data_IF_039088647088
#
_entry.id   IF_039088647088
#
_cell.length_a   1.000
_cell.length_b   1.000
_cell.length_c   1.000
_cell.angle_alpha   90.00
_cell.angle_beta   90.00
_cell.angle_gamma   90.00
#
_symmetry.space_group_name_H-M   'P 1'
#
loop_
_entity.id
_entity.type
_entity.pdbx_description
1 polymer ?
#
# COMPACT_ATOMS: atom_id res chain seq x y z
N UNK A 1 -15.09 15.23 -1.52
CA UNK A 1 -14.96 15.28 -2.66
C UNK A 1 -13.38 15.00 -3.26
N UNK A 2 -11.93 14.73 -2.18
CA UNK A 2 -10.99 13.67 -2.40
C UNK A 2 -11.12 12.51 -2.76
N UNK A 3 -12.10 11.78 -1.58
CA UNK A 3 -12.05 10.05 -2.12
C UNK A 3 -12.47 10.28 -3.25
N UNK A 4 -13.69 10.70 -3.87
CA UNK A 4 -13.83 10.59 -5.23
C UNK A 4 -13.10 10.78 -6.38
N UNK A 5 -12.51 11.64 -6.07
CA UNK A 5 -11.39 12.01 -7.14
C UNK A 5 -10.49 11.02 -7.48
N UNK A 6 -9.87 11.11 -6.29
CA UNK A 6 -9.05 9.14 -5.95
C UNK A 6 -9.36 8.61 -6.84
N UNK A 7 -10.75 7.95 -6.15
CA UNK A 7 -10.99 6.71 -6.77
C UNK A 7 -11.36 6.77 -8.28
N UNK A 8 -11.68 7.85 -8.86
CA UNK A 8 -12.11 8.29 -10.07
C UNK A 8 -10.81 7.97 -10.76
N UNK A 9 -9.17 8.11 -10.00
CA UNK A 9 -8.15 8.04 -11.14
C UNK A 9 -7.96 7.00 -11.38
N UNK A 10 -8.63 5.68 -11.46
CA UNK A 10 -8.23 4.44 -11.26
C UNK A 10 -8.72 4.00 -12.42
N UNK A 11 -10.21 4.76 -13.11
CA UNK A 11 -10.49 4.57 -14.56
C UNK A 11 -9.66 5.07 -15.58
N UNK A 12 -8.65 5.75 -15.28
CA UNK A 12 -7.56 6.37 -15.99
C UNK A 12 -6.44 5.68 -16.40
N UNK A 13 -5.86 4.56 -15.50
CA UNK A 13 -4.23 3.91 -14.97
C UNK A 13 -3.84 4.44 -14.06
N UNK A 14 -4.18 5.57 -12.89
CA UNK A 14 -3.60 6.33 -12.26
C UNK A 14 -4.43 5.89 -10.83
N UNK A 15 -3.44 5.30 -9.40
CA UNK A 15 -3.44 4.83 -8.75
C UNK A 15 -3.83 6.69 -7.73
N UNK A 16 -4.65 6.69 -6.67
CA UNK A 16 -5.53 7.76 -6.15
C UNK A 16 -5.40 6.85 -4.39
N UNK A 17 -5.03 7.90 -4.18
CA UNK A 17 -5.48 8.03 -2.33
C UNK A 17 -5.40 9.19 -1.45
N UNK A 18 -6.12 9.63 -0.95
CA UNK A 18 -6.73 10.56 -0.13
C UNK A 18 -6.08 10.68 1.30
N UNK A 19 -5.14 11.52 1.50
CA UNK A 19 -4.48 11.62 2.80
C UNK A 19 -5.51 12.63 3.64
N UNK A 20 -5.29 12.78 4.84
CA UNK A 20 -5.88 13.62 5.70
C UNK A 20 -5.59 13.58 7.36
N UNK A 21 -5.48 14.56 7.74
CA UNK A 21 -4.77 15.01 8.93
C UNK A 21 -2.75 15.27 8.86
N UNK A 22 -2.23 15.57 7.78
CA UNK A 22 -1.08 15.35 7.11
C UNK A 22 -0.01 16.39 7.59
N UNK A 23 0.83 16.31 7.49
CA UNK A 23 1.72 17.57 7.59
C UNK A 23 2.27 17.93 6.45
N UNK A 24 3.74 19.11 6.26
CA UNK A 24 4.50 19.38 5.06
C UNK A 24 5.51 17.77 5.37
N UNK A 25 5.94 17.69 6.12
CA UNK A 25 6.86 16.63 5.80
C UNK A 25 6.17 15.23 5.33
N UNK A 26 4.73 14.67 5.99
CA UNK A 26 4.09 13.79 5.32
C UNK A 26 4.28 13.96 3.12
N UNK A 27 4.22 15.20 3.15
CA UNK A 27 3.87 15.53 1.81
C UNK A 27 5.07 15.49 1.14
N UNK A 28 6.09 16.33 1.64
CA UNK A 28 7.72 15.90 1.16
C UNK A 28 8.12 13.68 0.96
N UNK A 29 7.84 13.13 1.75
CA UNK A 29 7.82 11.94 1.52
C UNK A 29 6.77 11.43 0.27
N UNK A 30 6.09 11.85 0.54
CA UNK A 30 5.00 11.14 -1.19
C UNK A 30 5.56 11.84 -1.76
N UNK A 31 6.07 13.05 -2.41
CA UNK A 31 6.80 13.92 -3.69
C UNK A 31 8.21 12.99 -4.06
N UNK A 32 8.96 13.04 -3.05
CA UNK A 32 10.02 12.21 -3.04
C UNK A 32 10.03 10.51 -3.29
N UNK A 33 8.73 9.88 -2.94
CA UNK A 33 8.57 8.59 -3.23
C UNK A 33 7.93 8.74 -4.49
N UNK A 34 7.58 9.55 -5.51
CA UNK A 34 7.27 10.13 -6.71
C UNK A 34 6.02 10.18 -7.19
N UNK A 35 5.37 10.12 -5.98
CA UNK A 35 3.80 10.83 -6.23
C UNK A 35 3.88 12.10 -6.64
N UNK A 36 2.73 12.93 -7.62
CA UNK A 36 2.09 14.08 -7.69
C UNK A 36 0.84 14.18 -7.05
N UNK A 37 0.57 15.14 -5.94
CA UNK A 37 0.33 15.36 -5.13
C UNK A 37 -1.13 16.48 -5.60
N UNK A 38 -2.36 16.55 -5.26
CA UNK A 38 -2.94 17.47 -5.18
C UNK A 38 -3.57 18.13 -3.67
N UNK A 39 -2.92 19.55 -3.76
CA UNK A 39 -3.22 19.74 -1.90
C UNK A 39 -4.06 20.67 -1.70
N UNK A 40 -4.91 20.38 -0.85
CA UNK A 40 -6.25 21.67 -0.46
C UNK A 40 -5.37 22.31 0.77
N UNK A 41 -5.68 23.79 -0.69
CA UNK A 41 -4.72 25.38 0.34
C UNK A 41 -6.15 25.74 0.75
N UNK A 42 -5.57 27.49 1.57
CA UNK A 42 -6.88 27.98 1.52
C UNK A 42 -7.07 28.88 0.02
N UNK A 43 -8.08 29.75 -0.02
CA UNK A 43 -8.19 30.34 -1.27
C UNK A 43 -7.54 31.01 -1.84
N UNK A 44 -7.17 32.06 -0.95
CA UNK A 44 -5.84 32.95 -1.25
C UNK A 44 -4.59 33.02 -0.63
N UNK A 45 -4.25 31.70 -0.81
CA UNK A 45 -3.31 31.33 -0.78
C UNK A 45 -1.84 31.98 -1.13
N UNK A 46 -1.94 32.80 -2.90
CA UNK A 46 -0.88 33.77 -3.08
C UNK A 46 -1.26 35.11 -2.51
N UNK A 47 -1.57 35.55 -1.84
CA UNK A 47 -2.38 36.99 -1.34
C UNK A 47 -1.65 37.20 -0.10
N UNK A 48 -1.45 36.54 0.84
CA UNK A 48 -1.07 36.53 2.36
C UNK A 48 -2.56 35.59 2.56
N UNK A 49 -2.60 35.75 4.05
CA UNK A 49 -3.58 35.24 4.73
C UNK A 49 -4.91 35.35 5.44
N UNK A 50 -4.82 37.03 5.03
CA UNK A 50 -5.37 37.84 5.77
C UNK A 50 -6.86 38.35 4.18
N UNK A 51 -8.28 38.04 5.42
CA UNK A 51 -9.07 38.95 4.57
C UNK A 51 -8.67 40.51 4.66
N UNK A 52 -9.54 41.40 3.82
CA UNK A 52 -9.57 42.71 4.18
C UNK A 52 -9.56 43.34 5.60
N UNK A 53 -10.89 42.56 6.35
CA UNK A 53 -10.68 43.26 7.73
C UNK A 53 -9.91 42.44 8.85
N UNK A 54 -8.35 42.39 8.23
CA UNK A 54 -7.59 41.21 8.72
C UNK A 54 -7.49 40.48 9.50
N UNK A 55 -8.88 39.47 9.49
CA UNK A 55 -8.56 38.11 9.81
C UNK A 55 -7.85 37.45 8.69
N UNK A 56 -8.60 35.87 9.48
CA UNK A 56 -7.32 35.05 8.37
C UNK A 56 -8.42 34.41 7.74
N UNK A 57 -8.19 33.76 6.35
CA UNK A 57 -9.09 32.75 5.60
C UNK A 57 -8.53 31.36 6.83
N UNK A 58 -10.19 30.68 6.87
CA UNK A 58 -10.10 29.21 6.84
C UNK A 58 -8.60 28.43 6.15
N UNK A 59 -8.41 27.17 6.61
CA UNK A 59 -7.39 26.40 5.60
C UNK A 59 -8.25 25.63 5.13
N UNK A 60 -8.41 25.28 3.48
CA UNK A 60 -8.71 24.64 2.65
C UNK A 60 -9.69 25.48 1.75
N UNK A 61 -9.96 24.85 0.30
CA UNK A 61 -11.31 25.56 -0.35
C UNK A 61 -10.44 25.84 -1.55
N UNK A 62 -9.64 25.74 -1.67
CA UNK A 62 -8.95 25.09 -2.94
C UNK A 62 -7.56 24.17 -3.44
N UNK A 63 -7.58 23.46 -4.52
CA UNK A 63 -6.71 22.64 -4.97
C UNK A 63 -5.53 23.22 -5.53
N UNK A 64 -4.41 23.14 -5.32
CA UNK A 64 -3.11 22.99 -5.92
C UNK A 64 -2.76 21.87 -6.28
N UNK A 65 -2.19 21.44 -7.59
CA UNK A 65 -1.19 20.19 -8.09
C UNK A 65 -0.04 20.52 -7.41
N UNK A 66 0.76 19.96 -6.40
CA UNK A 66 2.04 19.80 -6.14
C UNK A 66 2.98 18.46 -6.47
N UNK A 67 4.23 18.90 -7.38
CA UNK A 67 4.77 17.88 -8.55
C UNK A 67 6.42 17.84 -7.90
N UNK A 68 6.28 18.13 -7.11
CA UNK A 68 8.08 18.14 -6.44
C UNK A 68 8.12 18.89 -5.22
N UNK A 69 9.61 18.61 -4.77
CA UNK A 69 9.86 19.57 -3.64
C UNK A 69 11.43 19.74 -3.56
N UNK A 70 12.27 21.28 -3.62
CA UNK A 70 13.68 20.84 -3.03
C UNK A 70 14.44 20.63 -1.42
N UNK A 71 14.82 20.31 -1.21
CA UNK A 71 15.22 19.91 0.29
C UNK A 71 16.40 20.27 0.49
N UNK A 72 16.57 20.96 2.29
CA UNK A 72 18.15 21.51 2.49
C UNK A 72 17.55 20.90 4.03
N UNK A 73 19.26 20.36 4.20
CA UNK A 73 19.48 19.38 5.35
C UNK A 73 18.48 18.27 5.84
N UNK A 74 17.40 17.45 4.27
CA UNK A 74 16.80 16.37 4.32
C UNK A 74 15.22 17.23 4.90
N UNK A 75 14.83 18.25 4.94
CA UNK A 75 13.44 19.26 5.03
C UNK A 75 13.22 19.53 3.91
N UNK A 76 12.03 19.72 3.36
CA UNK A 76 11.71 21.18 2.41
C UNK A 76 11.80 22.13 2.52
N UNK A 77 12.62 22.62 0.90
CA UNK A 77 12.99 24.26 1.56
C UNK A 77 11.72 24.61 0.66
N UNK A 78 11.34 24.14 -0.18
CA UNK A 78 10.75 24.71 -1.60
C UNK A 78 9.12 23.47 -2.05
N UNK A 79 8.82 24.04 -2.50
CA UNK A 79 7.26 22.75 -2.70
C UNK A 79 7.13 23.54 -4.18
N UNK A 80 7.02 22.62 -5.49
CA UNK A 80 7.03 22.97 -6.82
C UNK A 80 5.44 22.58 -6.87
N UNK A 81 4.85 23.32 -7.29
CA UNK A 81 3.24 23.78 -7.80
C UNK A 81 2.90 24.79 -8.70
N UNK A 82 1.95 24.23 -9.08
CA UNK A 82 0.98 24.82 -10.13
C UNK A 82 -0.60 25.62 -9.49
N UNK A 83 -0.42 26.98 -9.47
CA UNK A 83 -1.49 27.85 -8.77
C UNK A 83 -2.67 27.64 -10.30
N UNK A 84 -3.85 26.87 -9.88
CA UNK A 84 -4.40 27.33 -10.94
C UNK A 84 -5.78 28.07 -10.44
N UNK A 85 -5.97 29.13 -11.61
CA UNK A 85 -7.03 30.15 -10.97
C UNK A 85 -8.07 30.27 -12.61
N UNK A 86 -9.11 30.79 -12.06
CA UNK A 86 -9.89 31.12 -13.11
C UNK A 86 -9.55 32.94 -13.95
N UNK A 87 -8.82 33.39 -13.13
CA UNK A 87 -8.01 34.59 -13.24
C UNK A 87 -6.80 34.58 -13.76
N UNK A 88 -6.41 35.22 -14.86
CA UNK A 88 -5.08 35.25 -15.18
C UNK A 88 -4.05 35.42 -14.66
N UNK A 89 -4.46 36.48 -13.88
CA UNK A 89 -2.86 37.23 -13.28
C UNK A 89 -2.97 36.02 -12.00
N UNK A 90 -3.67 35.62 -11.73
CA UNK A 90 -3.47 34.27 -10.41
C UNK A 90 -3.08 32.99 -10.87
N UNK A 91 -3.08 32.80 -12.09
CA UNK A 91 -2.72 31.27 -12.44
C UNK A 91 -1.20 31.78 -12.77
N UNK A 92 -0.59 30.38 -11.71
CA UNK A 92 0.85 30.70 -11.59
C UNK A 92 1.26 29.18 -11.98
N UNK A 93 1.43 29.10 -12.92
CA UNK A 93 2.54 27.67 -13.27
C UNK A 93 3.81 27.67 -12.85
N UNK A 94 3.99 26.77 -12.65
CA UNK A 94 5.52 26.25 -12.30
C UNK A 94 6.17 27.42 -10.97
N UNK A 95 5.58 27.39 -10.15
CA UNK A 95 5.23 28.13 -8.61
C UNK A 95 6.33 27.74 -7.81
N UNK A 96 7.89 27.95 -6.86
CA UNK A 96 8.39 27.60 -6.48
C UNK A 96 8.14 28.33 -4.98
N UNK A 97 7.48 27.63 -3.90
CA UNK A 97 6.99 28.16 -2.78
C UNK A 97 7.67 27.75 -1.78
N UNK A 98 8.41 28.55 -0.73
CA UNK A 98 8.77 28.47 0.21
C UNK A 98 7.95 27.41 1.30
N UNK A 99 8.52 26.08 2.31
CA UNK A 99 7.68 25.65 2.58
C UNK A 99 7.45 26.57 3.94
N UNK A 100 8.06 27.26 4.43
CA UNK A 100 7.54 28.63 5.74
C UNK A 100 6.30 29.54 4.76
N UNK A 101 6.27 29.74 3.90
CA UNK A 101 5.08 30.49 3.11
C UNK A 101 3.81 29.56 2.40
N UNK A 102 4.04 27.72 2.37
CA UNK A 102 3.18 26.84 2.33
C UNK A 102 2.46 26.55 3.26
N UNK A 103 3.49 26.39 4.56
CA UNK A 103 2.28 25.77 5.65
C UNK A 103 1.61 26.60 6.09
N UNK A 104 1.43 28.14 6.55
CA UNK A 104 0.16 28.52 6.98
C UNK A 104 -1.49 27.75 6.24
N UNK A 105 -1.06 27.95 4.53
CA UNK A 105 -2.14 27.68 4.22
C UNK A 105 -2.65 26.05 3.81
N UNK A 106 -1.61 25.26 4.04
CA UNK A 106 -1.48 24.31 3.66
C UNK A 106 -2.95 23.52 4.61
N UNK A 107 -4.09 22.38 4.16
CA UNK A 107 -4.67 22.66 4.81
C UNK A 107 -4.80 20.80 5.89
N UNK A 108 -3.41 20.39 5.17
CA UNK A 108 -3.42 19.27 5.55
C UNK A 108 -4.21 17.92 5.05
N UNK A 109 -4.69 18.26 4.21
CA UNK A 109 -5.44 17.13 3.07
C UNK A 109 -4.90 17.51 1.67
N UNK A 110 -5.14 16.31 1.29
CA UNK A 110 -4.70 16.37 -0.18
C UNK A 110 -4.54 14.76 -0.85
N UNK A 111 -4.89 14.23 -2.33
CA UNK A 111 -4.45 13.10 -2.70
C UNK A 111 -3.15 13.47 -3.53
N UNK A 112 -2.77 12.33 -3.73
CA UNK A 112 -1.71 11.82 -4.10
C UNK A 112 -2.25 10.66 -5.14
N UNK A 113 -0.99 10.85 -6.06
CA UNK A 113 -1.48 9.81 -7.26
C UNK A 113 -0.15 9.48 -7.88
N UNK A 114 -0.01 8.51 -8.90
CA UNK A 114 0.90 7.62 -9.73
C UNK A 114 0.33 7.23 -10.42
N UNK A 115 1.09 6.57 -11.78
CA UNK A 115 0.68 5.61 -12.45
C UNK A 115 0.25 4.79 -11.87
N UNK A 116 -0.49 4.03 -12.14
CA UNK A 116 -1.08 2.21 -11.34
C UNK A 116 -0.03 1.40 -11.71
N UNK A 117 0.05 0.12 -10.64
CA UNK A 117 0.77 -0.70 -11.15
C UNK A 117 0.56 -1.63 -12.45
N UNK A 118 1.50 -2.30 -13.35
CA UNK A 118 0.18 -3.21 -14.37
C UNK A 118 0.87 -4.61 -13.61
N UNK A 119 -0.65 -4.75 -13.65
CA UNK A 119 -0.95 -6.29 -13.02
C UNK A 119 -0.97 -7.73 -14.23
N UNK A 120 -0.24 -8.86 -13.60
CA UNK A 120 -0.39 -10.06 -14.71
C UNK A 120 -0.27 -11.21 -13.89
N UNK A 121 -1.20 -11.70 -14.18
CA UNK A 121 -1.05 -13.20 -14.10
C UNK A 121 0.42 -13.71 -13.79
N UNK A 122 1.01 -14.51 -13.43
CA UNK A 122 2.06 -15.22 -12.65
C UNK A 122 1.77 -16.54 -13.30
N UNK A 123 2.84 -17.14 -13.98
CA UNK A 123 2.91 -18.57 -14.17
C UNK A 123 4.09 -19.24 -13.51
N UNK A 124 4.64 -20.42 -13.76
CA UNK A 124 5.37 -21.17 -12.94
C UNK A 124 6.85 -20.92 -13.82
N UNK A 125 6.98 -20.22 -14.96
CA UNK A 125 7.76 -19.19 -15.22
C UNK A 125 8.51 -18.18 -14.47
N UNK A 126 7.03 -17.90 -13.80
CA UNK A 126 7.74 -16.47 -12.99
C UNK A 126 8.16 -17.15 -11.21
N UNK A 127 8.17 -18.42 -11.21
CA UNK A 127 8.92 -18.45 -9.59
C UNK A 127 10.19 -17.98 -8.82
N UNK A 128 11.10 -18.11 -9.96
CA UNK A 128 12.35 -17.39 -9.48
C UNK A 128 11.83 -15.95 -9.25
N UNK A 129 11.12 -15.12 -9.61
CA UNK A 129 10.72 -13.71 -9.42
C UNK A 129 10.14 -13.46 -8.29
N UNK A 130 9.16 -14.21 -8.17
CA UNK A 130 8.17 -14.41 -6.58
C UNK A 130 8.89 -15.22 -5.56
N UNK A 131 9.85 -15.96 -5.78
CA UNK A 131 10.67 -16.15 -4.53
C UNK A 131 11.76 -15.44 -4.30
N UNK A 132 12.39 -14.04 -4.89
CA UNK A 132 13.03 -13.38 -4.52
C UNK A 132 12.07 -12.15 -3.62
N UNK A 133 10.96 -11.96 -4.80
CA UNK A 133 10.31 -10.64 -3.95
C UNK A 133 10.20 -11.68 -2.74
N UNK A 134 9.67 -12.63 -2.42
CA UNK A 134 9.57 -13.30 -0.79
C UNK A 134 10.81 -12.80 -0.19
N UNK A 135 11.77 -13.42 -0.54
CA UNK A 135 13.20 -14.03 0.51
C UNK A 135 13.28 -12.36 0.97
N UNK A 136 13.44 -11.18 0.16
CA UNK A 136 13.65 -10.31 0.51
C UNK A 136 12.99 -9.44 1.09
N UNK A 137 11.70 -9.55 0.68
CA UNK A 137 10.80 -8.97 1.97
C UNK A 137 10.77 -9.42 2.70
N UNK A 138 10.71 -11.01 3.46
CA UNK A 138 10.72 -11.60 4.68
C UNK A 138 11.82 -11.21 5.42
N UNK A 139 13.06 -10.90 4.70
CA UNK A 139 14.25 -10.35 5.55
C UNK A 139 14.52 -9.04 6.48
N UNK A 140 13.17 -8.11 5.64
CA UNK A 140 12.89 -7.31 6.16
C UNK A 140 11.49 -7.29 6.84
N UNK A 141 10.63 -8.18 6.64
CA UNK A 141 9.33 -7.68 7.47
C UNK A 141 8.98 -8.31 8.39
N UNK A 142 10.07 -9.69 9.01
CA UNK A 142 10.40 -10.64 10.00
C UNK A 142 11.34 -10.11 10.55
N UNK A 143 11.96 -9.32 10.57
CA UNK A 143 12.95 -8.98 11.22
C UNK A 143 13.05 -8.70 12.77
N UNK A 144 13.76 -9.41 13.53
CA UNK A 144 13.31 -9.57 14.95
C UNK A 144 12.18 -10.45 15.53
N UNK A 145 11.43 -10.86 14.78
CA UNK A 145 10.10 -12.45 14.87
C UNK A 145 11.10 -13.26 14.85
N UNK A 146 11.07 -13.72 13.36
CA UNK A 146 11.67 -14.52 12.46
C UNK A 146 13.27 -14.78 13.37
N UNK A 147 14.03 -15.89 13.67
CA UNK A 147 15.34 -16.25 13.75
C UNK A 147 16.21 -15.32 12.79
N UNK A 148 17.62 -14.59 13.69
CA UNK A 148 18.06 -13.76 12.17
C UNK A 148 18.67 -14.35 11.24
N UNK A 149 19.31 -15.74 11.67
CA UNK A 149 20.29 -16.53 10.99
C UNK A 149 19.79 -17.64 10.03
N UNK A 150 18.08 -17.73 10.34
CA UNK A 150 16.86 -18.43 9.08
C UNK A 150 17.08 -16.89 7.53
N UNK A 151 16.28 -15.79 8.71
CA UNK A 151 16.50 -14.68 7.53
C UNK A 151 17.54 -14.64 6.65
N UNK A 152 18.39 -14.41 7.22
CA UNK A 152 19.94 -14.02 6.18
C UNK A 152 20.31 -15.61 5.87
N UNK A 153 19.70 -16.88 5.96
CA UNK A 153 20.19 -17.76 4.52
C UNK A 153 19.37 -17.61 4.11
N UNK A 154 17.85 -17.21 3.92
CA UNK A 154 16.85 -17.22 3.26
C UNK A 154 17.77 -16.91 1.63
N UNK A 155 17.55 -17.61 0.52
CA UNK A 155 18.19 -17.19 -1.11
C UNK A 155 16.67 -16.95 -1.91
N UNK A 156 17.37 -15.95 -2.60
CA UNK A 156 16.24 -15.79 -3.53
C UNK A 156 15.44 -17.23 -4.11
N UNK A 157 16.35 -18.77 -4.57
CA UNK A 157 15.73 -19.75 -4.55
C UNK A 157 14.99 -20.53 -3.66
N UNK A 158 14.80 -20.01 -2.55
CA UNK A 158 14.09 -20.66 -1.33
C UNK A 158 12.48 -21.24 -1.80
N UNK A 159 11.79 -20.27 -2.56
CA UNK A 159 10.44 -20.88 -2.46
C UNK A 159 10.35 -21.24 -4.19
N UNK A 160 11.56 -21.29 -5.21
CA UNK A 160 11.36 -21.76 -6.37
C UNK A 160 10.33 -23.34 -6.82
N UNK A 161 10.59 -24.35 -6.28
CA UNK A 161 9.77 -25.14 -6.51
C UNK A 161 8.68 -25.50 -6.03
N UNK A 162 8.48 -24.33 -4.52
CA UNK A 162 7.12 -24.05 -4.30
C UNK A 162 6.29 -23.55 -5.77
N UNK A 163 6.53 -22.85 -5.49
CA UNK A 163 5.59 -22.23 -6.75
C UNK A 163 5.68 -22.60 -8.26
N UNK A 164 6.52 -23.17 -8.28
CA UNK A 164 6.87 -24.29 -9.91
C UNK A 164 5.64 -24.66 -9.70
N UNK A 165 5.73 -25.95 -8.81
CA UNK A 165 4.86 -27.04 -8.58
C UNK A 165 3.46 -26.37 -8.29
N UNK A 166 3.07 -25.66 -7.40
CA UNK A 166 1.75 -25.12 -7.25
C UNK A 166 1.05 -24.44 -8.36
N UNK A 167 1.75 -23.33 -9.03
CA UNK A 167 1.09 -22.50 -10.40
C UNK A 167 1.22 -24.05 -11.99
N UNK A 168 1.94 -25.12 -11.94
CA UNK A 168 1.72 -26.23 -12.48
C UNK A 168 0.41 -27.05 -12.01
N UNK A 169 0.42 -27.17 -10.97
CA UNK A 169 -0.88 -27.99 -10.58
C UNK A 169 -2.19 -27.16 -10.60
N UNK A 170 -2.42 -25.81 -10.15
CA UNK A 170 -3.37 -25.05 -10.48
C UNK A 170 -3.85 -25.11 -9.05
N UNK A 171 -2.88 -25.59 -7.55
CA UNK A 171 -3.49 -25.79 -6.39
C UNK A 171 -3.58 -23.85 -5.77
N UNK A 172 -2.33 -23.04 -6.38
CA UNK A 172 -2.99 -21.47 -6.28
C UNK A 172 -2.80 -20.99 -7.41
N UNK A 173 -3.28 -19.86 -7.86
CA UNK A 173 -3.24 -18.87 -8.58
C UNK A 173 -2.26 -17.90 -7.74
N UNK A 174 -1.76 -16.97 -8.71
CA UNK A 174 -0.88 -15.76 -8.33
C UNK A 174 -0.69 -14.86 -9.11
N UNK A 175 -0.76 -13.42 -9.04
CA UNK A 175 -0.96 -12.13 -9.64
C UNK A 175 0.57 -11.49 -9.30
N UNK A 176 1.39 -11.19 -10.32
CA UNK A 176 2.73 -9.89 -10.04
C UNK A 176 2.07 -8.56 -10.40
N UNK A 177 2.97 -7.62 -9.49
CA UNK A 177 2.53 -6.03 -9.71
C UNK A 177 3.92 -5.60 -9.96
N UNK A 178 3.71 -4.93 -10.83
CA UNK A 178 5.14 -4.11 -11.79
C UNK A 178 5.17 -2.35 -11.97
N UNK A 179 6.12 -1.98 -11.24
CA UNK A 179 6.82 -0.59 -11.67
C UNK A 179 7.69 -0.69 -12.86
N UNK A 180 5.94 -0.20 -14.39
CA UNK A 180 7.02 -0.05 -15.49
C UNK A 180 7.17 -1.49 -16.09
N UNK A 181 8.61 -2.11 -15.87
CA UNK A 181 9.44 -3.58 -16.25
C UNK A 181 9.72 -4.08 -15.08
N UNK A 182 9.86 -3.31 -13.55
CA UNK A 182 10.67 -4.77 -12.77
C UNK A 182 8.77 -5.19 -11.91
N UNK A 183 9.22 -6.44 -11.80
CA UNK A 183 7.88 -6.93 -11.00
C UNK A 183 8.42 -6.57 -9.28
N UNK A 184 7.74 -5.99 -8.57
CA UNK A 184 7.84 -5.09 -7.09
C UNK A 184 7.10 -5.95 -6.05
N UNK A 185 5.90 -6.92 -6.66
CA UNK A 185 4.92 -7.60 -5.59
C UNK A 185 4.73 -9.04 -6.58
N UNK A 186 4.13 -9.55 -5.16
CA UNK A 186 3.23 -10.94 -5.36
C UNK A 186 2.77 -10.81 -4.71
N UNK A 187 1.34 -12.07 -5.07
CA UNK A 187 0.46 -12.33 -4.37
C UNK A 187 0.00 -13.71 -4.78
N UNK A 188 0.02 -14.42 -3.60
CA UNK A 188 -0.98 -16.28 -3.55
C UNK A 188 -2.17 -16.13 -3.11
N UNK A 189 -2.73 -16.57 -3.77
CA UNK A 189 -4.60 -16.72 -4.05
C UNK A 189 -4.89 -18.18 -4.16
N UNK A 190 -6.34 -18.34 -3.89
CA UNK A 190 -6.89 -19.87 -4.11
C UNK A 190 -8.38 -19.87 -3.49
N UNK A 191 -8.72 -20.99 -3.34
CA UNK A 191 -9.72 -21.86 -2.31
C UNK A 191 -9.14 -22.01 -1.23
N UNK A 192 -9.83 -21.51 -0.11
CA UNK A 192 -9.43 -22.41 1.29
C UNK A 192 -9.30 -23.70 1.36
N UNK A 193 -7.75 -23.33 1.50
CA UNK A 193 -6.85 -24.26 1.98
C UNK A 193 -7.10 -25.48 3.80
N UNK A 194 -6.72 -26.28 3.46
CA UNK A 194 -7.23 -27.18 4.60
C UNK A 194 -5.98 -27.28 5.10
N UNK A 195 -4.76 -26.86 4.70
CA UNK A 195 -3.76 -27.45 5.26
C UNK A 195 -2.99 -25.81 5.83
N UNK A 196 -2.78 -25.98 7.50
CA UNK A 196 -2.62 -23.99 8.17
C UNK A 196 -1.13 -23.91 7.92
N UNK A 197 -0.60 -22.89 7.93
CA UNK A 197 0.44 -21.71 7.36
C UNK A 197 1.47 -22.76 8.23
N UNK A 198 2.75 -23.06 7.24
CA UNK A 198 3.57 -24.18 7.98
C UNK A 198 3.71 -25.00 8.58
N UNK A 199 2.22 -25.87 8.22
CA UNK A 199 1.71 -26.85 8.72
C UNK A 199 1.47 -27.18 10.62
N UNK A 200 1.05 -25.55 10.73
CA UNK A 200 0.77 -25.30 11.98
C UNK A 200 -0.52 -25.51 12.94
N UNK A 201 -0.69 -25.40 14.00
CA UNK A 201 -1.91 -25.62 15.00
C UNK A 201 -2.87 -24.64 15.18
N UNK A 202 -3.72 -25.27 14.89
CA UNK A 202 -4.90 -24.12 14.69
C UNK A 202 -5.43 -24.32 16.45
N UNK A 203 -5.85 -22.70 17.44
CA UNK A 203 -5.97 -22.21 18.05
C UNK A 203 -7.38 -21.53 17.77
N UNK A 204 -8.01 -21.71 18.55
CA UNK A 204 -9.41 -20.54 18.46
C UNK A 204 -10.15 -21.55 18.26
N UNK A 205 -11.60 -20.87 17.53
CA UNK A 205 -12.94 -21.57 17.61
C UNK A 205 -13.09 -22.47 16.49
N UNK A 206 -12.41 -21.77 15.16
CA UNK A 206 -12.29 -23.08 14.47
C UNK A 206 -13.68 -22.80 13.38
N UNK A 207 -13.78 -21.77 12.79
CA UNK A 207 -14.89 -21.25 11.88
C UNK A 207 -14.61 -22.12 10.36
N UNK A 208 -15.66 -22.37 9.91
CA UNK A 208 -15.67 -23.42 8.90
C UNK A 208 -15.63 -21.79 7.52
N UNK A 209 -14.45 -22.30 6.93
CA UNK A 209 -14.09 -20.93 5.85
C UNK A 209 -13.91 -21.76 4.85
N UNK A 210 -14.88 -22.90 4.36
CA UNK A 210 -14.30 -23.62 3.14
C UNK A 210 -15.44 -23.33 1.85
N UNK A 211 -16.16 -22.09 2.20
CA UNK A 211 -16.73 -21.16 1.29
C UNK A 211 -16.26 -20.26 0.95
N UNK A 212 -14.97 -19.38 1.36
CA UNK A 212 -14.22 -18.25 1.29
C UNK A 212 -12.88 -18.42 0.23
N UNK A 213 -12.53 -17.87 -0.05
CA UNK A 213 -11.03 -17.46 -0.80
C UNK A 213 -10.07 -17.47 0.20
N UNK A 214 -8.93 -17.72 0.07
CA UNK A 214 -7.65 -17.51 0.58
C UNK A 214 -6.98 -16.82 -0.25
N UNK A 215 -6.49 -15.66 1.02
CA UNK A 215 -5.10 -15.07 0.48
C UNK A 215 -3.86 -15.33 0.78
N UNK A 216 -3.36 -16.41 0.40
CA UNK A 216 -2.18 -17.43 0.73
C UNK A 216 -0.55 -16.69 1.47
N UNK A 217 -0.17 -15.24 0.59
CA UNK A 217 0.46 -14.80 0.88
C UNK A 217 0.20 -13.15 -0.16
N UNK A 218 0.77 -12.33 0.70
CA UNK A 218 0.99 -11.11 -0.30
C UNK A 218 2.84 -10.17 0.28
N UNK A 219 3.08 -10.24 -0.55
CA UNK A 219 4.68 -9.51 -0.25
C UNK A 219 4.71 -8.50 -1.48
N UNK A 220 5.79 -7.42 -1.28
CA UNK A 220 6.14 -6.64 -1.94
C UNK A 220 7.44 -6.20 -1.32
N UNK A 221 8.61 -5.65 -2.50
CA UNK A 221 9.74 -5.18 -2.41
C UNK A 221 10.17 -4.08 -0.98
N UNK A 222 10.63 -4.45 -0.45
CA UNK A 222 10.62 -3.28 0.97
C UNK A 222 10.82 -1.63 0.24
N UNK A 223 11.47 -1.45 -0.72
CA UNK A 223 11.60 0.19 -1.09
C UNK A 223 10.29 0.47 -1.81
N UNK A 224 9.12 -0.50 -1.94
CA UNK A 224 8.04 -0.20 -2.39
C UNK A 224 6.66 -0.41 -1.53
N UNK A 225 7.06 -0.64 -0.72
CA UNK A 225 6.32 -0.12 0.73
C UNK A 225 5.36 1.07 0.74
N UNK A 226 4.14 1.14 0.84
CA UNK A 226 3.41 2.86 1.34
C UNK A 226 2.95 3.36 0.23
N UNK A 227 3.85 2.67 -1.12
CA UNK A 227 3.30 3.53 -2.14
C UNK A 227 2.27 3.10 -3.20
N UNK A 228 1.31 1.95 -2.24
CA UNK A 228 0.16 1.77 -2.64
C UNK A 228 -0.11 0.70 -3.96
N UNK A 229 0.87 -0.03 -4.17
CA UNK A 229 1.31 -1.46 -5.00
C UNK A 229 0.51 -2.59 -3.81
N UNK A 230 0.64 -2.73 -2.75
CA UNK A 230 0.06 -3.89 -2.16
C UNK A 230 -1.40 -3.73 -2.21
N UNK A 231 -1.65 -2.26 -2.21
CA UNK A 231 -3.46 -2.53 -2.44
C UNK A 231 -3.58 -2.92 -3.62
N UNK A 232 -3.54 -2.43 -4.43
CA UNK A 232 -3.46 -2.44 -5.98
C UNK A 232 -3.62 -4.22 -5.69
N UNK A 233 -2.66 -4.88 -5.81
CA UNK A 233 -2.48 -6.07 -5.70
C UNK A 233 -3.70 -6.83 -5.15
N UNK A 234 -3.77 -6.60 -3.87
CA UNK A 234 -4.77 -7.06 -2.79
C UNK A 234 -6.32 -7.13 -3.14
N UNK A 235 -6.52 -5.61 -3.66
CA UNK A 235 -8.38 -5.50 -4.07
C UNK A 235 -8.54 -6.43 -5.88
N UNK A 236 -7.38 -6.10 -6.33
CA UNK A 236 -7.49 -7.42 -7.69
C UNK A 236 -7.57 -8.60 -7.05
N UNK A 237 -7.16 -9.22 -6.10
CA UNK A 237 -7.41 -10.48 -5.89
C UNK A 237 -8.54 -10.68 -5.33
N UNK A 238 -9.26 -9.38 -4.31
CA UNK A 238 -10.08 -10.04 -3.17
C UNK A 238 -11.51 -9.85 -4.14
N UNK A 239 -11.08 -9.07 -4.83
CA UNK A 239 -12.52 -8.75 -6.53
C UNK A 239 -12.67 -10.06 -7.16
N UNK A 240 -11.56 -10.60 -7.62
CA UNK A 240 -11.37 -11.45 -8.65
C UNK A 240 -12.32 -12.96 -7.13
N UNK A 241 -11.74 -13.36 -6.20
CA UNK A 241 -12.25 -14.29 -5.12
C UNK A 241 -13.57 -13.92 -4.67
N UNK A 242 -13.75 -12.45 -4.66
CA UNK A 242 -15.06 -12.39 -4.28
C UNK A 242 -16.34 -12.63 -5.10
N UNK A 243 -16.13 -12.66 -6.80
CA UNK A 243 -16.89 -13.70 -7.75
C UNK A 243 -16.96 -14.37 -8.11
N UNK A 244 -16.38 -15.46 -7.16
CA UNK A 244 -16.71 -17.54 -7.08
C UNK A 244 -16.90 -17.70 -5.37
N UNK A 245 -16.45 -16.44 -4.20
CA UNK A 245 -16.33 -17.10 -2.53
C UNK A 245 -17.43 -16.09 -2.21
N UNK A 246 -17.97 -16.46 -0.81
CA UNK A 246 -18.71 -15.87 0.22
C UNK A 246 -17.81 -14.33 0.92
N UNK A 247 -16.60 -14.33 0.78
CA UNK A 247 -15.73 -14.03 1.81
C UNK A 247 -14.32 -13.97 1.47
N UNK A 248 -13.22 -13.37 1.74
CA UNK A 248 -11.48 -14.14 1.48
C UNK A 248 -10.68 -13.74 2.82
N UNK A 249 -10.30 -14.90 3.08
CA UNK A 249 -9.19 -14.70 4.31
C UNK A 249 -7.71 -15.06 3.92
N UNK A 250 -7.32 -14.52 5.32
CA UNK A 250 -5.49 -14.37 4.83
C UNK A 250 -5.28 -14.69 6.35
N UNK A 251 -3.83 -15.54 6.43
CA UNK A 251 -3.13 -15.33 7.63
C UNK A 251 -2.35 -14.17 7.94
N UNK A 252 -1.94 -13.47 9.08
CA UNK A 252 -0.97 -13.25 8.98
C UNK A 252 -0.37 -12.96 10.80
N UNK A 253 1.16 -12.86 10.71
CA UNK A 253 1.73 -13.18 11.75
C UNK A 253 1.22 -11.75 12.93
N UNK A 254 1.13 -12.16 14.26
CA UNK A 254 0.84 -11.36 15.07
C UNK A 254 1.60 -9.77 15.68
N UNK A 255 2.74 -10.50 15.32
CA UNK A 255 3.68 -9.29 15.74
C UNK A 255 4.15 -8.29 14.54
N UNK A 256 3.72 -8.52 13.34
CA UNK A 256 3.77 -7.87 12.29
C UNK A 256 2.43 -6.62 12.47
N UNK A 257 2.32 -5.60 12.94
CA UNK A 257 1.56 -4.33 13.31
C UNK A 257 1.32 -3.48 11.84
N UNK A 258 2.33 -3.96 11.38
CA UNK A 258 2.29 -2.74 9.70
C UNK A 258 1.43 -4.02 8.65
N UNK A 259 1.40 -5.03 8.86
CA UNK A 259 0.75 -5.73 7.86
C UNK A 259 -0.66 -6.10 8.42
N UNK A 260 -0.95 -5.97 9.69
CA UNK A 260 -2.33 -5.98 9.88
C UNK A 260 -3.23 -4.37 10.39
N UNK A 261 -2.32 -3.94 10.15
CA UNK A 261 -2.89 -2.21 9.96
C UNK A 261 -3.32 -1.93 8.31
N UNK A 262 -2.48 -2.37 7.29
CA UNK A 262 -2.74 -2.48 5.99
C UNK A 262 -4.10 -3.43 5.91
N UNK A 263 -4.10 -4.37 6.42
CA UNK A 263 -5.57 -5.46 6.39
C UNK A 263 -6.83 -4.62 7.02
N UNK A 264 -6.47 -4.11 7.79
CA UNK A 264 -7.62 -3.17 8.56
C UNK A 264 -8.52 -2.20 8.22
N UNK A 265 -7.31 -1.63 7.56
CA UNK A 265 -7.80 0.22 6.51
C UNK A 265 -8.29 -0.86 4.84
N UNK A 266 -8.42 -2.37 4.59
CA UNK A 266 -8.73 -2.44 3.78
C UNK A 266 -9.89 -3.45 3.65
N UNK A 267 -10.55 -3.06 5.47
CA UNK A 267 -12.14 -3.74 5.58
C UNK A 267 -11.51 -5.32 5.92
N UNK A 268 -10.37 -5.71 6.11
CA UNK A 268 -10.65 -7.45 6.94
C UNK A 268 -10.66 -6.92 8.20
N UNK A 269 -11.03 -8.07 8.90
CA UNK A 269 -11.02 -8.02 11.07
C UNK A 269 -10.96 -9.44 11.01
N UNK A 270 -10.08 -8.84 12.52
CA UNK A 270 -9.50 -10.03 12.83
C UNK A 270 -10.59 -11.52 13.43
N UNK A 271 -10.14 -12.50 13.47
CA UNK A 271 -11.21 -13.47 14.62
C UNK A 271 -10.15 -13.95 15.37
N UNK A 272 -10.94 -14.92 16.07
CA UNK A 272 -10.75 -15.62 17.24
C UNK A 272 -9.44 -16.57 16.96
N UNK A 273 -9.50 -16.81 15.86
CA UNK A 273 -8.35 -17.90 15.52
C UNK A 273 -7.20 -17.55 15.35
N UNK A 274 -6.38 -18.54 15.02
CA UNK A 274 -5.12 -18.49 15.66
C UNK A 274 -4.62 -19.56 15.20
N UNK A 275 -2.87 -19.27 14.05
CA UNK A 275 -2.43 -20.81 13.83
C UNK A 275 -0.74 -20.91 14.81
N UNK A 276 -0.40 -21.86 15.48
CA UNK A 276 0.86 -21.90 15.84
C UNK A 276 1.38 -22.68 14.79
N UNK A 277 2.78 -22.03 14.76
CA UNK A 277 3.43 -22.49 13.69
C UNK A 277 5.14 -22.32 13.88
N UNK A 278 6.15 -23.13 13.91
CA UNK A 278 7.43 -23.20 14.01
C UNK A 278 7.85 -22.97 12.41
N UNK A 279 9.66 -21.78 13.40
CA UNK A 279 9.70 -21.43 11.95
C UNK A 279 12.15 -21.39 12.81
N UNK A 280 12.37 -22.29 12.50
CA UNK A 280 13.88 -22.44 12.40
C UNK A 280 13.64 -22.58 14.89
N UNK A 281 12.57 -23.39 15.75
CA UNK A 281 12.84 -23.47 16.35
C UNK A 281 12.14 -21.93 17.42
N UNK A 282 11.52 -21.54 16.13
CA UNK A 282 10.83 -20.27 17.23
C UNK A 282 9.13 -20.44 17.06
N UNK A 283 8.59 -20.30 18.05
CA UNK A 283 7.06 -20.43 17.98
C UNK A 283 6.73 -19.04 17.72
N UNK A 284 5.62 -19.06 16.33
CA UNK A 284 4.90 -17.64 16.03
C UNK A 284 3.61 -17.95 15.93
N UNK A 285 2.88 -16.95 16.03
CA UNK A 285 1.20 -16.97 16.29
C UNK A 285 0.85 -16.14 14.58
N UNK A 286 0.02 -16.95 13.93
CA UNK A 286 -0.45 -15.86 12.86
C UNK A 286 -2.04 -16.04 13.25
N UNK A 287 -2.32 -14.45 12.74
CA UNK A 287 -4.46 -14.52 13.19
C UNK A 287 -4.53 -14.68 12.32
N UNK A 288 -6.12 -15.16 12.03
CA UNK A 288 -6.90 -15.11 10.86
C UNK A 288 -7.81 -13.77 10.92
N UNK A 289 -7.74 -13.01 9.59
CA UNK A 289 -8.47 -11.96 9.21
C UNK A 289 -9.30 -12.13 8.09
N UNK A 290 -10.53 -11.89 7.72
CA UNK A 290 -11.84 -11.95 7.01
C UNK A 290 -12.04 -10.83 6.36
N UNK A 291 -12.62 -10.82 5.58
CA UNK A 291 -13.22 -9.65 4.55
C UNK A 291 -14.61 -10.88 3.84
N UNK A 292 -15.74 -10.11 4.37
CA UNK A 292 -16.92 -10.21 3.78
C UNK A 292 -17.74 -9.72 3.36
N UNK A 293 -17.96 -10.27 2.17
CA UNK A 293 -18.96 -9.69 1.07
C UNK A 293 -19.97 -8.71 1.27
#
# INVERSE_FOLDING_TARGET
IHGKLAEMAGNYGVFGEAKRGKNLADLQKDLENGFVCIASVTPYFRFGQQKPDGSFYGKGGHLVPVYGCETEGGKAAYFLLHHPSMYAEYNVPHWAVTAEEFAPSFSGNYIRFRKAGTLRQAAAADALVMSRIYAESWKVAFRGNVPDGFLDGLSENHWVTFFEKTLTEGSLSAKLIFDKERAVGAVAYGAARTELPAGGTLVGKGGDYSAFGEVASLYLLPEYYDKGYGRELLESVRDELLGTYEGVYLWVLRENMRARAFYEKLGFVPTEDACLCDIDGKTLTDIRYVYHK
#
